data_IF_438810671913
#
_entry.id   IF_438810671913
#
_cell.length_a   1.000
_cell.length_b   1.000
_cell.length_c   1.000
_cell.angle_alpha   90.00
_cell.angle_beta   90.00
_cell.angle_gamma   90.00
#
_symmetry.space_group_name_H-M   'P 1'
#
loop_
_entity.id
_entity.type
_entity.pdbx_description
1 polymer ?
#
# COMPACT_ATOMS: atom_id res chain seq x y z
N UNK A 1 19.94 -7.89 18.98
CA UNK A 1 19.77 -8.26 17.67
C UNK A 1 19.10 -6.81 16.98
N UNK A 2 19.23 -5.80 16.01
CA UNK A 2 18.84 -4.34 15.28
C UNK A 2 17.57 -5.13 14.85
N UNK A 3 16.44 -4.15 15.62
CA UNK A 3 14.84 -4.48 15.27
C UNK A 3 14.53 -4.63 13.85
N UNK A 4 15.29 -4.23 12.88
CA UNK A 4 15.21 -4.46 11.24
C UNK A 4 15.88 -5.46 10.58
N UNK A 5 16.39 -6.55 11.64
CA UNK A 5 17.15 -7.75 11.35
C UNK A 5 15.83 -8.65 11.34
N UNK A 6 15.21 -8.74 12.84
CA UNK A 6 13.93 -9.67 12.96
C UNK A 6 12.57 -9.39 12.20
N UNK A 7 12.68 -8.20 11.41
CA UNK A 7 11.37 -8.03 10.64
C UNK A 7 11.53 -8.56 9.37
N UNK A 8 13.02 -8.54 8.99
CA UNK A 8 13.54 -8.94 7.55
C UNK A 8 13.36 -10.44 7.97
N UNK A 9 13.43 -11.00 8.86
CA UNK A 9 13.43 -12.60 8.98
C UNK A 9 12.50 -12.88 9.10
N UNK A 10 11.24 -11.90 9.35
CA UNK A 10 9.71 -12.73 9.28
C UNK A 10 9.33 -12.49 8.08
N UNK A 11 9.57 -11.66 7.25
CA UNK A 11 9.37 -11.49 6.31
C UNK A 11 9.76 -12.35 4.89
N UNK A 12 11.05 -12.86 5.01
CA UNK A 12 11.69 -14.02 4.54
C UNK A 12 10.94 -15.48 5.12
N UNK A 13 10.41 -15.26 6.21
CA UNK A 13 9.62 -16.49 6.59
C UNK A 13 8.65 -16.92 5.62
N UNK A 14 7.55 -15.64 5.20
CA UNK A 14 6.16 -15.72 4.74
C UNK A 14 6.93 -15.93 3.44
N UNK A 15 7.64 -15.34 2.84
CA UNK A 15 7.87 -15.35 1.49
C UNK A 15 8.29 -17.02 1.09
N UNK A 16 8.95 -17.65 2.53
CA UNK A 16 9.72 -18.90 2.16
C UNK A 16 8.33 -19.66 2.13
N UNK A 17 7.31 -19.77 2.61
CA UNK A 17 6.37 -20.05 2.99
C UNK A 17 5.00 -20.24 2.13
N UNK A 18 4.84 -18.85 1.23
CA UNK A 18 3.80 -18.38 0.54
C UNK A 18 4.52 -18.76 -1.25
N UNK A 19 6.11 -18.22 -1.44
CA UNK A 19 6.61 -18.26 -2.91
C UNK A 19 7.46 -19.50 -2.82
N UNK A 20 7.32 -20.46 -3.98
CA UNK A 20 8.17 -21.44 -4.17
C UNK A 20 9.41 -20.58 -5.11
N UNK A 21 10.48 -21.47 -4.64
CA UNK A 21 11.79 -20.68 -5.28
C UNK A 21 12.11 -19.52 -5.11
N UNK A 22 11.72 -19.25 -3.43
CA UNK A 22 11.59 -17.70 -3.55
C UNK A 22 12.84 -16.93 -3.67
N UNK A 23 13.76 -17.87 -3.71
CA UNK A 23 15.63 -17.06 -3.50
C UNK A 23 15.95 -16.46 -5.06
N UNK A 24 15.27 -17.21 -6.08
CA UNK A 24 15.52 -17.10 -7.82
C UNK A 24 14.63 -15.83 -8.59
N UNK A 25 15.37 -14.60 -7.46
CA UNK A 25 14.29 -13.36 -8.06
C UNK A 25 14.56 -12.86 -9.20
N UNK A 26 15.60 -13.18 -10.18
CA UNK A 26 15.52 -13.14 -11.44
C UNK A 26 15.27 -13.69 -12.72
N UNK A 27 14.47 -15.23 -11.87
CA UNK A 27 13.08 -16.01 -12.98
C UNK A 27 11.96 -14.63 -12.89
N UNK A 28 11.77 -14.51 -14.21
CA UNK A 28 10.20 -13.69 -14.28
C UNK A 28 8.94 -14.04 -13.89
N UNK A 29 8.89 -15.83 -13.42
CA UNK A 29 7.54 -16.20 -12.92
C UNK A 29 7.53 -16.32 -11.03
N UNK A 30 8.85 -15.88 -10.70
CA UNK A 30 9.14 -15.94 -9.38
C UNK A 30 8.54 -14.49 -9.07
N UNK A 31 9.25 -13.33 -10.09
CA UNK A 31 9.42 -11.74 -10.01
C UNK A 31 7.70 -11.69 -10.17
N UNK A 32 6.73 -12.74 -10.77
CA UNK A 32 4.90 -12.50 -10.75
C UNK A 32 4.58 -13.10 -9.66
N UNK A 33 5.39 -13.93 -8.75
CA UNK A 33 4.65 -14.39 -7.64
C UNK A 33 5.12 -13.34 -6.70
N UNK A 34 5.79 -12.95 -6.38
CA UNK A 34 6.24 -11.70 -5.58
C UNK A 34 5.45 -10.32 -5.35
N UNK A 35 4.83 -9.79 -6.75
CA UNK A 35 3.77 -8.82 -6.99
C UNK A 35 2.13 -9.53 -6.64
N UNK A 36 2.21 -10.61 -7.14
CA UNK A 36 0.80 -10.70 -6.58
C UNK A 36 0.91 -11.09 -4.80
N UNK A 37 1.66 -11.67 -4.47
CA UNK A 37 1.80 -11.39 -3.42
C UNK A 37 1.56 -10.62 -2.34
N UNK A 38 2.60 -9.21 -2.43
CA UNK A 38 2.57 -8.42 -2.63
C UNK A 38 0.65 -7.50 -2.65
N UNK A 39 0.64 -7.61 -3.83
CA UNK A 39 -0.80 -6.92 -4.39
C UNK A 39 -1.62 -7.97 -3.12
N UNK A 40 -1.56 -8.58 -2.54
CA UNK A 40 -2.49 -10.05 -2.21
C UNK A 40 -2.56 -9.53 -0.31
N UNK A 41 -1.31 -9.47 0.18
CA UNK A 41 -1.29 -8.78 1.30
C UNK A 41 -1.78 -7.01 1.58
N UNK A 42 -1.55 -6.31 0.14
CA UNK A 42 -1.87 -4.54 0.32
C UNK A 42 -3.60 -4.67 0.44
N UNK A 43 -4.23 -5.88 -0.42
CA UNK A 43 -5.49 -5.52 -0.18
C UNK A 43 -5.74 -6.11 0.87
N UNK A 44 -6.00 -7.27 1.37
CA UNK A 44 -6.14 -7.51 3.14
C UNK A 44 -5.87 -7.01 3.92
N UNK A 45 -4.94 -5.86 3.81
CA UNK A 45 -4.40 -4.55 4.94
C UNK A 45 -5.09 -3.94 4.94
N UNK A 46 -5.13 -3.00 3.50
CA UNK A 46 -6.09 -2.06 3.57
C UNK A 46 -7.69 -2.20 3.78
N UNK A 47 -8.03 -3.40 3.40
CA UNK A 47 -9.97 -3.75 3.73
C UNK A 47 -9.79 -3.90 5.33
N UNK A 48 -8.75 -4.35 5.72
CA UNK A 48 -8.56 -4.60 7.67
C UNK A 48 -8.95 -3.18 8.15
N UNK A 49 -8.01 -1.92 7.74
CA UNK A 49 -8.24 -1.05 8.11
C UNK A 49 -9.50 -0.25 7.80
N UNK A 50 -9.99 -0.34 6.54
CA UNK A 50 -11.27 0.06 6.37
C UNK A 50 -12.73 0.03 6.90
N UNK A 51 -12.43 -1.81 7.05
CA UNK A 51 -13.03 -2.34 8.12
C UNK A 51 -12.92 -1.76 9.20
N UNK A 52 -11.91 -1.41 9.98
CA UNK A 52 -11.63 -1.33 11.52
C UNK A 52 -12.48 0.14 11.66
N UNK A 53 -11.71 1.24 10.31
CA UNK A 53 -12.01 2.20 10.53
C UNK A 53 -13.84 3.36 10.20
N UNK A 54 -13.62 2.12 9.57
CA UNK A 54 -15.32 2.34 9.27
C UNK A 54 -16.81 2.38 10.28
N UNK A 55 -16.37 1.31 10.97
CA UNK A 55 -16.96 0.80 12.45
C UNK A 55 -16.56 1.90 13.80
N UNK A 56 -15.14 2.10 13.88
CA UNK A 56 -15.08 2.72 14.44
C UNK A 56 -15.78 4.73 14.14
N UNK A 57 -15.45 4.73 13.17
CA UNK A 57 -16.40 6.48 12.57
C UNK A 57 -17.72 6.51 12.91
N UNK A 58 -18.33 4.54 12.21
CA UNK A 58 -19.67 4.89 12.55
C UNK A 58 -20.44 5.26 14.18
N UNK A 59 -19.21 4.40 15.74
CA UNK A 59 -19.47 4.25 16.67
C UNK A 59 -19.38 5.50 17.53
N UNK A 60 -18.33 6.10 16.75
CA UNK A 60 -17.92 7.90 17.37
C UNK A 60 -18.49 8.84 16.40
N UNK A 61 -19.86 8.57 15.30
CA UNK A 61 -20.05 9.31 15.20
C UNK A 61 -19.10 10.72 13.88
N UNK A 62 -18.00 9.75 13.97
CA UNK A 62 -16.82 10.81 13.08
C UNK A 62 -16.78 10.59 11.43
N UNK A 63 -16.59 11.68 10.86
CA UNK A 63 -16.70 11.63 9.83
C UNK A 63 -15.16 12.13 8.94
N UNK A 64 -14.22 12.15 10.16
CA UNK A 64 -12.76 12.23 9.67
C UNK A 64 -12.73 11.39 9.91
N UNK A 65 -12.61 10.27 10.61
CA UNK A 65 -12.54 9.13 10.53
C UNK A 65 -13.18 8.25 9.20
N UNK A 66 -14.58 8.32 9.22
CA UNK A 66 -15.25 7.53 7.79
C UNK A 66 -14.35 8.14 6.39
N UNK A 67 -14.01 9.46 6.84
CA UNK A 67 -13.44 10.01 5.23
C UNK A 67 -12.18 8.97 5.03
N UNK A 68 -11.10 8.53 6.35
CA UNK A 68 -9.56 8.14 6.34
C UNK A 68 -10.07 6.84 5.80
N UNK A 69 -11.46 5.91 6.47
CA UNK A 69 -11.91 4.73 5.77
C UNK A 69 -12.00 4.92 4.40
N UNK A 70 -12.57 5.54 3.89
CA UNK A 70 -12.29 5.68 2.58
C UNK A 70 -11.40 5.52 1.55
N UNK A 71 -10.39 6.57 2.48
CA UNK A 71 -8.70 6.24 1.72
C UNK A 71 -8.68 4.74 1.44
N UNK A 72 -8.12 4.31 2.72
CA UNK A 72 -7.58 2.67 2.61
C UNK A 72 -8.89 2.06 2.06
N UNK A 73 -9.79 2.18 1.08
CA UNK A 73 -10.60 1.48 0.31
C UNK A 73 -9.94 1.82 -1.34
N UNK A 74 -9.29 3.15 -1.18
CA UNK A 74 -8.54 3.35 -2.71
C UNK A 74 -7.35 2.93 -2.66
N UNK A 75 -6.72 2.84 -1.51
CA UNK A 75 -5.02 2.06 -1.56
C UNK A 75 -5.28 0.54 -1.75
N UNK A 76 -6.41 0.45 -1.23
CA UNK A 76 -6.79 -1.08 -1.64
C UNK A 76 -7.14 -1.21 -3.28
N UNK A 77 -8.02 -0.45 -3.78
CA UNK A 77 -7.75 0.08 -5.32
C UNK A 77 -6.59 -0.36 -6.44
N UNK A 78 -5.66 0.58 -5.56
CA UNK A 78 -3.80 0.58 -6.24
C UNK A 78 -3.36 -0.39 -6.20
N UNK A 79 -3.33 -1.43 -4.71
CA UNK A 79 -3.23 -2.79 -4.39
C UNK A 79 -3.59 -3.34 -5.87
N UNK A 80 -4.81 -3.77 -6.23
CA UNK A 80 -5.72 -3.96 -7.19
C UNK A 80 -4.62 -4.05 -8.65
N UNK A 81 -4.65 -3.02 -8.77
CA UNK A 81 -3.95 -2.74 -9.94
C UNK A 81 -2.66 -3.06 -9.90
N UNK A 82 -1.53 -3.06 -9.30
CA UNK A 82 -0.21 -3.57 -8.96
C UNK A 82 -0.58 -5.53 -8.75
N UNK A 83 -1.62 -5.64 -8.44
CA UNK A 83 -1.86 -7.37 -8.22
C UNK A 83 -1.76 -7.93 -9.99
N UNK A 84 -3.08 -6.92 -10.47
CA UNK A 84 -3.46 -7.38 -12.21
C UNK A 84 -2.36 -7.10 -13.14
N UNK A 85 -1.85 -5.83 -12.36
CA UNK A 85 -0.43 -5.45 -13.37
C UNK A 85 0.86 -6.43 -13.64
N UNK A 86 1.28 -7.22 -12.24
CA UNK A 86 1.70 -7.95 -11.95
C UNK A 86 1.87 -9.79 -12.76
N UNK A 87 -0.11 -9.41 -12.47
CA UNK A 87 -0.36 -11.24 -13.23
C UNK A 87 -0.67 -10.87 -14.75
N UNK A 88 -0.44 -9.71 -15.63
CA UNK A 88 -0.57 -9.73 -16.75
C UNK A 88 0.96 -9.47 -17.24
N UNK A 89 2.00 -8.76 -16.81
CA UNK A 89 3.47 -8.69 -16.87
C UNK A 89 3.88 -10.48 -16.65
N UNK A 90 3.40 -11.45 -16.36
CA UNK A 90 3.56 -12.52 -16.13
C UNK A 90 3.23 -13.94 -16.86
N UNK A 91 2.56 -13.05 -17.92
CA UNK A 91 1.93 -13.90 -19.15
C UNK A 91 3.57 -13.52 -20.56
N UNK A 92 3.14 -15.45 -21.09
CA UNK A 92 4.49 -15.42 -22.04
C UNK A 92 3.92 -14.61 -23.10
N UNK A 93 4.94 -14.42 -24.05
CA UNK A 93 4.66 -13.77 -25.51
C UNK A 93 3.93 -14.53 -26.32
N UNK A 94 2.81 -14.01 -26.57
CA UNK A 94 1.67 -14.35 -27.56
C UNK A 94 2.15 -13.18 -28.87
N UNK A 95 1.45 -13.91 -30.55
CA UNK A 95 1.28 -13.20 -31.35
C UNK A 95 1.14 -11.62 -31.25
N UNK A 96 0.24 -11.18 -30.82
CA UNK A 96 0.53 -10.00 -30.55
C UNK A 96 1.32 -9.36 -29.54
N UNK A 97 1.78 -9.90 -28.81
CA UNK A 97 2.79 -9.56 -27.93
C UNK A 97 4.29 -10.30 -28.44
N UNK A 98 5.13 -10.75 -29.17
CA UNK A 98 6.03 -11.05 -29.38
C UNK A 98 7.25 -11.07 -28.64
N UNK A 99 7.64 -9.85 -27.50
CA UNK A 99 8.57 -9.18 -26.66
C UNK A 99 8.01 -9.44 -25.01
N UNK A 100 6.85 -10.44 -24.99
CA UNK A 100 5.95 -10.60 -23.89
C UNK A 100 5.15 -9.43 -23.01
N UNK A 101 4.76 -9.30 -22.42
CA UNK A 101 3.73 -8.57 -21.48
C UNK A 101 4.97 -8.00 -20.27
N UNK A 102 6.12 -8.07 -20.06
CA UNK A 102 6.94 -7.51 -18.78
C UNK A 102 6.85 -5.78 -18.81
N UNK A 103 6.34 -5.42 -19.93
CA UNK A 103 6.40 -3.58 -20.11
C UNK A 103 4.95 -3.39 -18.82
N UNK A 104 4.16 -3.89 -18.36
CA UNK A 104 3.03 -4.11 -18.06
C UNK A 104 2.95 -3.44 -16.36
N UNK A 105 3.85 -4.25 -16.50
CA UNK A 105 4.92 -3.59 -14.69
C UNK A 105 4.66 -2.45 -14.42
N UNK A 106 5.56 -1.69 -15.66
CA UNK A 106 5.69 -0.26 -15.63
C UNK A 106 4.23 0.58 -15.82
N UNK A 107 3.80 0.11 -16.38
CA UNK A 107 2.46 0.96 -16.81
C UNK A 107 1.16 0.27 -15.63
N UNK A 108 1.36 -0.34 -14.59
CA UNK A 108 0.53 -0.27 -13.40
C UNK A 108 1.75 0.15 -11.84
N UNK A 109 2.78 0.53 -12.51
CA UNK A 109 3.51 1.82 -11.50
C UNK A 109 3.61 2.96 -11.59
N UNK A 110 3.09 3.57 -13.42
CA UNK A 110 2.84 4.37 -13.65
C UNK A 110 1.63 4.91 -12.70
N UNK A 111 0.69 4.06 -13.03
CA UNK A 111 -0.83 4.35 -12.83
C UNK A 111 -0.59 4.59 -11.55
N UNK A 112 -0.04 3.79 -10.16
CA UNK A 112 0.18 3.74 -9.16
C UNK A 112 0.33 4.90 -8.33
N UNK A 113 1.44 5.76 -9.28
CA UNK A 113 2.46 7.14 -9.07
C UNK A 113 1.48 8.14 -8.98
N UNK A 114 0.85 8.00 -10.27
CA UNK A 114 -0.43 8.72 -10.48
C UNK A 114 -1.18 9.17 -9.80
N UNK A 115 -1.77 7.82 -8.93
CA UNK A 115 -2.77 7.77 -8.06
C UNK A 115 -2.40 9.22 -6.78
N UNK A 116 -0.81 8.34 -6.28
CA UNK A 116 -0.35 9.32 -5.41
C UNK A 116 -0.56 10.40 -5.67
N UNK A 117 -0.24 11.10 -6.75
CA UNK A 117 0.39 12.44 -6.85
C UNK A 117 -0.87 13.10 -6.78
N UNK A 118 -2.34 12.71 -7.72
CA UNK A 118 -3.59 13.03 -6.78
C UNK A 118 -3.78 13.49 -5.62
N UNK A 119 -3.90 12.31 -4.80
CA UNK A 119 -3.53 12.26 -2.97
C UNK A 119 -2.62 13.07 -2.63
N UNK A 120 -1.61 13.25 -3.15
CA UNK A 120 -0.78 14.30 -1.99
C UNK A 120 -0.94 15.96 -2.95
N UNK A 121 -2.03 16.15 -4.01
CA UNK A 121 -2.17 17.17 -4.41
C UNK A 121 -3.76 17.37 -3.36
N UNK A 122 -4.33 16.62 -3.13
CA UNK A 122 -5.77 16.69 -2.69
C UNK A 122 -5.41 16.58 -1.00
N UNK A 123 -4.73 16.65 -0.87
CA UNK A 123 -3.55 16.71 0.75
C UNK A 123 -3.50 18.03 0.83
N UNK A 124 -2.81 18.37 0.41
CA UNK A 124 -2.23 19.86 0.22
C UNK A 124 -3.25 20.72 0.38
N UNK A 125 -4.26 20.28 -0.86
CA UNK A 125 -5.54 21.44 -0.91
C UNK A 125 -6.21 21.26 0.37
N UNK A 126 -6.19 20.41 0.82
CA UNK A 126 -7.17 19.88 2.58
C UNK A 126 -6.63 20.74 3.21
N UNK A 127 -5.31 20.74 3.52
CA UNK A 127 -4.68 21.14 4.71
C UNK A 127 -4.19 22.65 4.54
N UNK A 128 -4.30 23.35 3.17
CA UNK A 128 -4.49 24.61 3.30
C UNK A 128 -5.60 25.11 3.40
N UNK A 129 -7.07 24.80 3.14
CA UNK A 129 -8.56 24.78 3.79
C UNK A 129 -8.67 24.64 5.24
N UNK A 130 -8.13 23.68 5.56
CA UNK A 130 -7.57 23.63 7.20
C UNK A 130 -7.36 24.97 7.86
N UNK A 131 -5.92 25.16 7.17
CA UNK A 131 -5.63 26.14 8.07
C UNK A 131 -5.94 27.82 7.75
N UNK A 132 -7.27 27.76 6.57
CA UNK A 132 -7.54 28.91 6.36
C UNK A 132 -9.32 28.97 7.45
N UNK A 133 -9.38 28.15 7.30
CA UNK A 133 -10.93 27.73 8.02
C UNK A 133 -10.57 26.80 9.46
N UNK A 134 -10.53 26.99 10.14
CA UNK A 134 -9.61 26.16 11.58
C UNK A 134 -10.90 25.54 12.03
N UNK A 135 -11.09 23.69 12.10
CA UNK A 135 -12.50 22.83 12.68
C UNK A 135 -11.67 22.60 14.12
N UNK A 136 -12.95 22.51 15.01
CA UNK A 136 -12.21 22.25 16.06
C UNK A 136 -12.40 20.45 15.95
N UNK A 137 -10.99 20.03 16.23
CA UNK A 137 -10.44 18.61 16.68
C UNK A 137 -11.43 17.90 17.85
N UNK A 138 -12.57 17.00 17.33
CA UNK A 138 -12.74 16.11 18.71
C UNK A 138 -12.21 14.86 19.02
N UNK A 139 -10.96 15.05 19.33
CA UNK A 139 -10.50 14.06 19.79
C UNK A 139 -10.90 13.14 21.03
N UNK A 140 -11.05 11.58 20.59
CA UNK A 140 -11.40 10.99 21.32
C UNK A 140 -10.40 9.49 21.77
N UNK A 141 -10.46 9.09 22.69
CA UNK A 141 -9.23 7.86 22.98
C UNK A 141 -9.38 6.63 21.98
N UNK A 142 -10.57 6.72 21.80
CA UNK A 142 -10.88 5.43 20.92
C UNK A 142 -10.13 5.88 19.25
N UNK A 143 -10.51 7.54 18.70
CA UNK A 143 -10.08 7.58 17.69
C UNK A 143 -8.09 7.57 17.93
N UNK A 144 -7.99 8.06 18.62
CA UNK A 144 -6.44 7.90 18.79
C UNK A 144 -5.54 6.52 19.02
N UNK A 145 -6.42 5.56 19.61
CA UNK A 145 -6.01 4.25 19.48
C UNK A 145 -5.90 3.55 18.13
N UNK A 146 -7.30 3.77 17.42
CA UNK A 146 -7.36 3.58 15.65
C UNK A 146 -6.26 3.99 15.00
N UNK A 147 -5.62 5.59 14.82
CA UNK A 147 -4.90 6.19 14.38
C UNK A 147 -3.55 5.45 14.86
N UNK A 148 -3.06 4.87 16.01
CA UNK A 148 -1.92 4.69 16.16
C UNK A 148 -1.88 3.27 15.69
N UNK A 149 -2.97 2.35 15.70
CA UNK A 149 -2.84 1.39 14.56
C UNK A 149 -2.90 1.24 13.20
N UNK A 150 -3.52 2.05 12.93
CA UNK A 150 -3.32 2.33 11.28
C UNK A 150 -1.78 2.76 11.02
N UNK A 151 -1.02 4.04 11.80
CA UNK A 151 -0.05 4.14 11.29
C UNK A 151 0.98 2.82 11.38
N UNK A 152 1.01 2.07 12.13
CA UNK A 152 1.76 0.83 12.57
C UNK A 152 1.74 -0.02 11.54
N UNK A 153 0.53 -0.08 10.88
CA UNK A 153 0.05 -1.15 10.16
C UNK A 153 0.54 -0.72 8.70
N UNK A 154 0.53 0.84 8.30
CA UNK A 154 1.08 1.42 7.11
C UNK A 154 2.53 1.21 6.90
N UNK A 155 3.46 1.56 8.11
CA UNK A 155 5.12 1.63 8.22
C UNK A 155 5.07 -0.06 8.22
N UNK A 156 4.55 -1.04 8.60
CA UNK A 156 4.47 -2.24 8.10
C UNK A 156 4.16 -2.86 6.80
N UNK A 157 3.27 -2.19 6.11
CA UNK A 157 3.10 -2.32 4.86
C UNK A 157 4.28 -1.20 4.04
N UNK A 158 4.81 -0.36 4.27
CA UNK A 158 5.75 0.84 3.31
C UNK A 158 7.03 -0.01 3.62
N UNK A 159 7.31 -0.81 4.69
CA UNK A 159 9.11 -1.25 4.71
C UNK A 159 8.70 -3.14 4.11
N UNK A 160 7.27 -3.61 4.41
CA UNK A 160 7.96 -4.69 3.67
C UNK A 160 6.94 -5.04 2.13
N UNK A 161 6.29 -3.54 1.37
CA UNK A 161 6.47 -3.28 0.12
C UNK A 161 7.93 -2.92 -0.39
N UNK A 162 8.83 -1.92 -0.12
CA UNK A 162 9.85 -1.30 -0.10
C UNK A 162 10.79 -3.38 0.23
N UNK A 163 11.20 -3.75 1.16
CA UNK A 163 11.98 -4.70 0.96
C UNK A 163 11.47 -5.85 -0.41
N UNK A 164 10.27 -6.23 -0.55
CA UNK A 164 9.95 -6.83 -1.86
C UNK A 164 10.44 -6.15 -3.00
N UNK A 165 9.91 -4.60 -3.24
CA UNK A 165 10.28 -3.97 -4.37
C UNK A 165 11.83 -3.84 -4.75
N UNK A 166 12.91 -3.90 -3.88
CA UNK A 166 14.05 -3.98 -3.79
C UNK A 166 14.71 -5.32 -4.22
N UNK A 167 13.88 -6.29 -3.35
CA UNK A 167 13.89 -7.82 -3.72
C UNK A 167 14.40 -8.36 -5.48
N UNK A 168 13.21 -7.78 -6.12
CA UNK A 168 12.91 -8.55 -7.30
C UNK A 168 13.01 -6.89 -8.11
N UNK A 169 13.72 -5.81 -7.83
CA UNK A 169 13.31 -4.63 -8.52
C UNK A 169 12.82 -4.43 -9.05
N UNK A 170 11.22 -4.13 -8.34
CA UNK A 170 10.13 -3.67 -9.01
C UNK A 170 9.96 -2.22 -8.69
N UNK A 171 9.75 -1.38 -9.60
CA UNK A 171 9.25 0.14 -9.78
C UNK A 171 7.73 0.52 -8.62
N UNK A 172 6.77 -0.41 -9.59
CA UNK A 172 5.30 -1.09 -9.00
C UNK A 172 5.24 -0.67 -7.06
N UNK A 173 6.05 -1.72 -7.11
CA UNK A 173 6.32 -2.49 -5.49
C UNK A 173 6.80 -1.15 -4.88
N UNK A 174 7.66 -0.39 -5.36
CA UNK A 174 8.65 0.88 -4.50
C UNK A 174 7.44 1.88 -4.53
N UNK A 175 6.82 2.38 -5.55
CA UNK A 175 5.99 3.21 -5.48
C UNK A 175 4.60 2.73 -4.40
N UNK A 176 4.01 1.60 -4.38
CA UNK A 176 2.92 1.44 -3.04
C UNK A 176 3.70 1.45 -1.69
N UNK A 177 5.24 1.35 -1.72
CA UNK A 177 6.00 1.70 -1.08
C UNK A 177 6.07 2.78 0.01
N UNK A 178 6.00 3.86 -1.18
CA UNK A 178 5.89 5.47 -1.14
C UNK A 178 4.60 5.91 -0.71
N UNK A 179 3.32 5.17 -1.16
CA UNK A 179 2.22 5.70 -0.93
C UNK A 179 2.08 5.32 0.29
N UNK A 180 2.26 3.93 1.15
CA UNK A 180 1.73 3.27 2.51
C UNK A 180 2.76 4.74 3.65
N UNK A 181 3.94 5.09 3.06
CA UNK A 181 4.68 6.13 3.70
C UNK A 181 4.09 7.55 3.49
N UNK A 182 3.53 7.89 2.85
CA UNK A 182 2.73 9.27 2.57
C UNK A 182 1.63 9.28 3.65
N UNK A 183 0.39 7.79 3.52
CA UNK A 183 -0.46 7.91 4.47
C UNK A 183 -0.35 7.93 5.61
N UNK A 184 0.76 7.13 5.88
CA UNK A 184 2.04 7.73 7.57
C UNK A 184 1.74 9.23 7.85
N UNK A 185 2.50 9.81 7.11
CA UNK A 185 2.68 11.40 6.94
C UNK A 185 1.83 12.08 7.13
N UNK A 186 0.11 11.86 6.54
CA UNK A 186 -0.80 12.51 5.95
C UNK A 186 -1.87 12.10 7.50
N UNK A 187 -1.44 10.97 7.81
CA UNK A 187 -2.45 10.63 9.08
C UNK A 187 -2.05 11.19 10.48
N UNK A 188 -0.58 11.55 10.89
CA UNK A 188 0.05 12.28 11.23
C UNK A 188 -0.49 13.92 11.47
N UNK A 189 -0.42 14.23 9.95
CA UNK A 189 -0.93 15.75 10.05
C UNK A 189 -2.34 15.84 10.20
N UNK A 190 -3.05 14.91 10.29
CA UNK A 190 -4.38 14.92 10.22
C UNK A 190 -4.90 15.49 11.96
N UNK A 191 -3.95 14.98 12.64
CA UNK A 191 -3.79 14.75 14.03
C UNK A 191 -3.65 16.31 14.69
#
# INVERSE_FOLDING_TARGET
MPEGMKEKEMIDLLLKRFIKDYDKTKNPEVRTRYGVFAGIVGIISNLILFLAKIIAGVLTASVSIMADAVNNLSDAGSSIVTLIGFKLAGKPADYEHPYGHGRIEYISGFIVSGAIIIMGFELLTTSFRKILHPTPLEVSVSSLIILVLSILMKMWMAKFNKYLGNKVDSAAMKATATDSLSDCVATVSYT
#
